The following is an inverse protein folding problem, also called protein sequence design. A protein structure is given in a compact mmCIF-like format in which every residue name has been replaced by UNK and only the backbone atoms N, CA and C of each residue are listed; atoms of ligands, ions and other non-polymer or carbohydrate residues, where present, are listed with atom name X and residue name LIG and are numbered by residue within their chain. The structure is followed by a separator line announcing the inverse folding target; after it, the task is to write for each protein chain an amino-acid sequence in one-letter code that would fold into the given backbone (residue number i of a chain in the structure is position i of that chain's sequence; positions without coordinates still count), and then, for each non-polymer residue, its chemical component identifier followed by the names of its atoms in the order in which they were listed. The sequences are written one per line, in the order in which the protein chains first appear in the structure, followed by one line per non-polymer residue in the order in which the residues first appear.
data_IF_934828281102
#
_entry.id   IF_934828281102
#
_cell.length_a   1.000
_cell.length_b   1.000
_cell.length_c   1.000
_cell.angle_alpha   90.00
_cell.angle_beta   90.00
_cell.angle_gamma   90.00
#
_symmetry.space_group_name_H-M   'P 1'
#
loop_
_entity.id
_entity.type
_entity.pdbx_description
1 polymer ?
#
# COMPACT_ATOMS: atom_id res chain seq x y z
N UNK A 1 -18.08 35.02 -2.95
CA UNK A 1 -19.45 34.39 -1.86
C UNK A 1 -18.72 34.58 -0.25
N UNK A 2 -19.63 35.04 0.42
CA UNK A 2 -18.68 34.87 1.95
C UNK A 2 -20.52 34.62 2.66
N UNK A 3 -20.49 33.40 3.39
CA UNK A 3 -21.08 33.33 4.38
C UNK A 3 -20.54 33.15 5.82
N UNK A 4 -21.61 33.63 6.74
CA UNK A 4 -20.85 34.17 7.95
C UNK A 4 -21.33 33.08 9.15
N UNK A 5 -21.48 32.33 9.92
CA UNK A 5 -21.70 31.81 11.13
C UNK A 5 -21.49 32.45 12.52
N UNK A 6 -22.16 32.58 13.72
CA UNK A 6 -22.09 32.77 14.79
C UNK A 6 -22.92 31.45 15.46
N UNK A 7 -21.97 30.56 16.48
CA UNK A 7 -21.88 29.36 17.08
C UNK A 7 -22.00 30.23 18.19
N UNK A 8 -23.21 30.29 19.73
CA UNK A 8 -22.65 30.40 20.60
C UNK A 8 -23.30 29.02 21.21
N UNK A 9 -22.21 28.41 22.31
CA UNK A 9 -22.41 27.62 23.32
C UNK A 9 -22.13 28.09 24.40
N UNK A 10 -23.17 27.53 25.34
CA UNK A 10 -23.64 27.89 26.72
C UNK A 10 -23.68 27.40 27.57
N UNK A 11 -22.34 26.68 28.87
CA UNK A 11 -22.39 26.16 29.26
C UNK A 11 -22.38 26.35 30.72
N UNK A 12 -23.21 25.80 31.89
CA UNK A 12 -23.93 26.10 32.70
C UNK A 12 -23.48 25.02 34.14
N UNK A 13 -22.29 25.26 34.89
CA UNK A 13 -21.66 24.60 36.09
C UNK A 13 -22.10 24.93 37.39
N UNK A 14 -22.48 23.97 38.21
CA UNK A 14 -23.03 24.49 39.39
C UNK A 14 -22.00 25.13 40.34
N UNK A 15 -21.46 25.94 41.05
CA UNK A 15 -20.71 26.57 41.55
C UNK A 15 -19.83 25.49 42.68
N UNK A 16 -20.63 24.25 42.71
CA UNK A 16 -20.32 23.34 44.15
C UNK A 16 -19.78 22.02 43.37
N UNK A 17 -19.59 22.09 42.19
CA UNK A 17 -19.56 20.74 41.69
C UNK A 17 -18.00 20.79 40.87
N UNK A 18 -17.01 20.01 40.34
CA UNK A 18 -15.84 20.07 40.34
C UNK A 18 -16.54 18.73 38.71
N UNK A 19 -16.52 19.17 37.75
CA UNK A 19 -16.68 18.23 36.31
C UNK A 19 -15.44 17.81 36.02
N UNK A 20 -15.57 16.73 36.07
CA UNK A 20 -13.89 15.72 34.92
C UNK A 20 -13.92 16.14 33.98
N UNK A 21 -12.97 16.40 32.98
CA UNK A 21 -12.20 16.76 32.17
C UNK A 21 -12.89 15.98 31.06
N UNK A 22 -12.64 14.50 30.93
CA UNK A 22 -13.39 13.40 30.44
C UNK A 22 -14.85 13.62 29.87
N UNK A 23 -15.73 14.07 31.19
CA UNK A 23 -17.18 14.50 31.40
C UNK A 23 -17.29 15.56 30.26
N UNK A 24 -16.58 16.64 30.44
CA UNK A 24 -16.57 18.30 29.70
C UNK A 24 -16.70 17.63 28.24
N UNK A 25 -15.72 16.86 27.63
CA UNK A 25 -15.08 16.14 26.33
C UNK A 25 -16.00 15.34 26.06
N UNK A 26 -16.81 14.72 26.82
CA UNK A 26 -17.93 13.59 26.33
C UNK A 26 -19.29 14.87 25.77
N UNK A 27 -19.70 15.86 26.52
CA UNK A 27 -20.87 16.75 26.76
C UNK A 27 -20.21 17.69 24.95
N UNK A 28 -18.90 17.74 24.76
CA UNK A 28 -18.80 18.21 23.89
C UNK A 28 -18.76 17.56 22.45
N UNK A 29 -18.48 16.53 22.44
CA UNK A 29 -18.84 15.07 21.24
C UNK A 29 -20.45 15.15 21.35
N UNK A 30 -21.37 14.99 22.11
CA UNK A 30 -22.50 14.69 22.48
C UNK A 30 -22.98 15.61 21.66
N UNK A 31 -23.24 16.95 21.56
CA UNK A 31 -23.25 18.18 21.17
C UNK A 31 -22.98 18.29 19.23
N UNK A 32 -22.48 17.40 18.83
CA UNK A 32 -22.38 17.29 17.37
C UNK A 32 -21.67 18.32 16.47
N UNK A 33 -20.88 19.25 17.26
CA UNK A 33 -20.96 20.67 16.79
C UNK A 33 -20.10 20.89 15.43
N UNK A 34 -18.93 19.90 15.16
CA UNK A 34 -18.99 19.30 13.71
C UNK A 34 -19.99 19.72 12.95
N UNK A 35 -21.02 18.26 12.82
CA UNK A 35 -22.37 18.30 12.08
C UNK A 35 -23.10 19.50 12.48
N UNK A 36 -23.29 20.42 12.78
CA UNK A 36 -24.46 21.32 13.37
C UNK A 36 -23.06 22.67 12.42
N UNK A 37 -21.91 22.95 12.50
CA UNK A 37 -21.25 23.55 12.07
C UNK A 37 -21.40 23.65 10.64
N UNK A 38 -21.30 22.70 10.16
CA UNK A 38 -21.50 21.79 8.48
C UNK A 38 -22.34 22.08 7.56
N UNK A 39 -23.70 21.94 8.86
CA UNK A 39 -25.24 22.14 8.71
C UNK A 39 -25.20 23.70 8.29
N UNK A 40 -24.79 24.29 8.76
CA UNK A 40 -25.06 26.00 8.65
C UNK A 40 -24.18 26.09 7.63
N UNK A 41 -23.11 25.82 7.56
CA UNK A 41 -22.10 26.35 6.56
C UNK A 41 -22.98 25.93 4.96
N UNK A 42 -23.04 25.19 4.85
CA UNK A 42 -23.74 24.79 3.51
C UNK A 42 -25.16 24.94 3.39
N UNK A 43 -26.02 25.38 4.47
CA UNK A 43 -27.55 25.88 4.23
C UNK A 43 -26.73 27.61 4.02
N UNK A 44 -26.16 28.39 4.86
CA UNK A 44 -25.75 29.57 4.00
C UNK A 44 -25.36 29.89 2.96
N UNK A 45 -24.35 28.64 2.48
CA UNK A 45 -23.82 29.00 1.13
C UNK A 45 -25.18 28.70 0.10
N UNK A 46 -26.12 27.62 0.06
CA UNK A 46 -27.20 27.94 -0.68
C UNK A 46 -27.74 28.86 -1.07
N UNK A 47 -28.11 29.26 0.43
CA UNK A 47 -29.24 30.71 0.53
C UNK A 47 -28.55 31.96 0.01
N UNK A 48 -27.13 32.01 -0.06
CA UNK A 48 -26.30 32.96 -0.53
C UNK A 48 -26.17 32.60 -2.41
N UNK A 49 -25.45 31.60 -3.24
CA UNK A 49 -26.16 31.31 -4.47
C UNK A 49 -27.25 31.21 -5.23
N UNK A 50 -28.61 31.07 -4.30
CA UNK A 50 -29.58 31.41 -5.06
C UNK A 50 -30.14 33.07 -4.90
N UNK A 51 -29.42 33.69 -3.72
CA UNK A 51 -29.65 35.18 -4.01
C UNK A 51 -28.91 35.88 -4.60
N UNK A 52 -27.72 35.14 -5.45
CA UNK A 52 -26.72 35.91 -6.20
C UNK A 52 -27.64 35.43 -7.97
N UNK A 53 -27.96 34.21 -7.94
CA UNK A 53 -28.64 34.20 -9.20
C UNK A 53 -29.81 34.88 -9.61
N UNK A 54 -31.05 34.49 -8.53
CA UNK A 54 -32.35 35.08 -8.06
C UNK A 54 -32.44 36.38 -7.68
N UNK A 55 -31.67 37.13 -7.00
CA UNK A 55 -32.09 38.30 -6.81
C UNK A 55 -31.03 39.82 -7.73
N UNK A 56 -30.08 39.16 -8.54
CA UNK A 56 -29.79 40.12 -9.85
C UNK A 56 -30.85 39.98 -10.19
N UNK A 57 -31.45 40.97 -11.09
CA UNK A 57 -33.04 41.24 -12.18
C UNK A 57 -31.41 40.78 -13.58
N UNK A 58 -31.55 39.29 -13.93
CA UNK A 58 -31.17 39.35 -14.98
C UNK A 58 -32.71 39.38 -16.29
N UNK A 59 -32.35 40.52 -16.69
CA UNK A 59 -33.69 40.47 -17.81
C UNK A 59 -33.39 39.91 -18.87
N UNK A 60 -34.17 38.97 -19.39
CA UNK A 60 -34.30 38.36 -20.80
C UNK A 60 -34.96 39.61 -21.44
N UNK A 61 -34.74 39.85 -22.39
CA UNK A 61 -35.34 40.51 -23.87
C UNK A 61 -36.75 40.92 -23.55
N UNK A 62 -38.13 40.25 -22.57
CA UNK A 62 -39.10 40.94 -22.16
C UNK A 62 -39.32 41.31 -20.52
N UNK A 63 -38.55 41.45 -20.03
CA UNK A 63 -38.53 41.70 -18.71
C UNK A 63 -39.21 40.64 -17.85
N UNK A 64 -39.00 39.28 -18.14
CA UNK A 64 -38.93 38.05 -17.47
C UNK A 64 -37.38 37.56 -16.52
N UNK A 65 -37.80 37.35 -15.29
CA UNK A 65 -36.35 36.73 -14.81
C UNK A 65 -35.65 35.68 -15.17
N UNK A 66 -34.74 35.26 -15.67
CA UNK A 66 -34.02 34.17 -16.27
C UNK A 66 -34.41 32.83 -15.06
N UNK A 67 -33.74 32.92 -14.05
CA UNK A 67 -33.99 32.01 -12.81
C UNK A 67 -34.60 32.53 -11.97
N UNK A 68 -35.63 31.25 -11.47
CA UNK A 68 -36.62 31.38 -10.83
C UNK A 68 -36.45 30.51 -9.63
N UNK A 69 -36.81 30.71 -8.52
CA UNK A 69 -36.44 29.93 -6.94
C UNK A 69 -37.95 28.96 -6.93
N UNK A 70 -37.93 27.64 -7.46
CA UNK A 70 -38.85 26.22 -7.37
C UNK A 70 -39.38 26.07 -5.95
N UNK A 71 -38.67 25.93 -5.41
CA UNK A 71 -38.56 25.04 -3.87
C UNK A 71 -36.89 24.72 -3.33
N UNK A 72 -37.11 23.79 -2.25
CA UNK A 72 -36.14 23.24 -1.75
C UNK A 72 -36.42 21.55 -2.21
N UNK A 73 -35.27 20.49 -2.03
CA UNK A 73 -34.94 19.33 -2.07
C UNK A 73 -34.43 17.94 -0.80
N UNK A 74 -34.87 17.70 -0.31
CA UNK A 74 -33.78 16.92 0.79
C UNK A 74 -32.62 16.69 0.48
N UNK A 75 -31.84 16.39 0.65
CA UNK A 75 -30.10 15.95 0.58
C UNK A 75 -29.59 15.31 1.99
N UNK A 76 -29.27 13.80 2.13
CA UNK A 76 -28.86 13.24 2.85
C UNK A 76 -27.15 12.91 2.20
N UNK A 77 -26.12 13.56 3.33
CA UNK A 77 -24.80 12.83 2.76
C UNK A 77 -24.16 12.46 4.47
N UNK A 78 -23.71 11.39 4.39
CA UNK A 78 -22.79 11.12 5.56
C UNK A 78 -21.53 11.89 5.59
N UNK A 79 -20.92 12.41 6.48
CA UNK A 79 -19.14 12.28 6.55
C UNK A 79 -18.36 12.19 7.32
N UNK A 80 -16.98 12.58 7.59
CA UNK A 80 -16.50 12.31 8.86
C UNK A 80 -17.01 13.52 10.08
N UNK A 81 -17.61 14.20 9.88
CA UNK A 81 -18.52 14.98 10.41
C UNK A 81 -20.04 14.63 10.97
N UNK A 82 -20.39 13.94 10.72
CA UNK A 82 -21.77 12.85 11.02
C UNK A 82 -22.91 12.31 9.75
N UNK A 83 -24.26 12.26 9.90
CA UNK A 83 -24.98 11.73 9.31
C UNK A 83 -26.09 13.43 9.10
N UNK A 84 -26.07 13.48 8.09
CA UNK A 84 -26.33 15.75 7.65
C UNK A 84 -27.88 15.26 6.88
N UNK A 85 -28.86 15.70 6.96
CA UNK A 85 -29.83 16.41 6.03
C UNK A 85 -30.41 18.00 5.70
N UNK A 86 -29.41 17.71 4.49
CA UNK A 86 -29.05 19.51 3.78
C UNK A 86 -31.36 19.87 3.06
N UNK A 87 -31.65 20.90 2.97
CA UNK A 87 -32.67 21.31 1.89
C UNK A 87 -32.39 21.99 1.64
N UNK A 88 -31.71 21.54 0.29
CA UNK A 88 -30.78 22.26 -0.92
C UNK A 88 -32.07 23.31 -1.94
N UNK A 89 -32.05 24.28 -2.26
CA UNK A 89 -32.89 25.25 -3.53
C UNK A 89 -32.81 24.12 -4.77
N UNK A 90 -33.78 24.17 -5.47
CA UNK A 90 -33.06 23.82 -6.48
C UNK A 90 -34.03 25.60 -7.73
N UNK A 91 -33.09 25.87 -8.55
CA UNK A 91 -33.81 26.55 -9.24
C UNK A 91 -34.16 26.25 -10.98
N UNK A 92 -34.71 26.95 -11.60
CA UNK A 92 -35.51 26.96 -12.80
C UNK A 92 -34.42 27.98 -14.09
N UNK A 93 -33.86 27.49 -14.97
CA UNK A 93 -33.41 28.35 -16.08
C UNK A 93 -34.79 28.46 -16.99
N UNK A 94 -35.50 29.43 -17.31
CA UNK A 94 -36.51 29.86 -17.81
C UNK A 94 -36.06 30.14 -19.76
N UNK A 95 -35.11 30.04 -19.65
CA UNK A 95 -33.79 30.07 -21.08
C UNK A 95 -33.77 29.07 -21.39
N UNK A 96 -33.33 27.89 -20.70
CA UNK A 96 -33.09 26.43 -21.17
C UNK A 96 -33.36 25.61 -21.73
N UNK A 97 -33.38 25.51 -22.99
CA UNK A 97 -33.58 24.89 -24.32
C UNK A 97 -34.14 23.76 -23.74
N UNK A 98 -35.32 23.03 -24.67
CA UNK A 98 -36.47 21.84 -24.33
C UNK A 98 -35.50 20.60 -24.19
N UNK A 99 -34.44 20.66 -23.87
CA UNK A 99 -33.88 19.29 -24.39
C UNK A 99 -32.84 18.92 -23.18
N UNK A 100 -32.78 20.12 -22.81
CA UNK A 100 -31.91 20.43 -21.73
C UNK A 100 -32.96 20.44 -20.30
N UNK A 101 -31.97 20.01 -18.95
CA UNK A 101 -32.76 19.68 -17.85
C UNK A 101 -32.92 21.57 -17.78
N UNK A 102 -33.66 21.99 -17.25
CA UNK A 102 -34.47 23.52 -16.69
C UNK A 102 -34.11 23.64 -14.90
N UNK A 103 -33.70 22.38 -14.37
CA UNK A 103 -33.52 22.39 -12.99
C UNK A 103 -31.97 22.46 -12.44
N UNK A 104 -31.35 23.09 -11.73
CA UNK A 104 -30.91 22.81 -11.02
C UNK A 104 -30.21 23.09 -9.55
N UNK A 105 -29.33 22.54 -8.93
CA UNK A 105 -28.80 23.44 -7.78
C UNK A 105 -27.78 24.38 -7.87
N UNK A 106 -28.02 25.89 -7.57
CA UNK A 106 -27.46 26.53 -7.59
C UNK A 106 -25.53 26.22 -6.17
N UNK A 107 -26.14 25.78 -4.91
CA UNK A 107 -24.77 25.73 -4.75
C UNK A 107 -23.67 24.35 -4.84
N UNK A 108 -24.26 23.69 -5.99
CA UNK A 108 -23.41 22.60 -6.20
C UNK A 108 -22.46 23.47 -7.47
N UNK A 109 -22.56 24.39 -7.83
CA UNK A 109 -21.99 25.50 -8.25
C UNK A 109 -20.18 25.93 -7.10
N UNK A 110 -20.51 25.74 -5.99
CA UNK A 110 -19.49 26.24 -5.22
C UNK A 110 -19.39 24.61 -4.05
N UNK A 111 -20.31 23.92 -4.27
CA UNK A 111 -19.95 23.00 -3.24
C UNK A 111 -20.30 21.45 -3.73
N UNK A 112 -19.14 20.86 -3.80
CA UNK A 112 -19.23 19.31 -4.65
C UNK A 112 -19.88 18.02 -3.76
N UNK A 113 -20.38 17.46 -4.14
CA UNK A 113 -20.84 16.54 -3.26
C UNK A 113 -20.41 15.23 -4.44
N UNK A 114 -20.02 13.83 -3.33
CA UNK A 114 -19.92 12.85 -4.37
C UNK A 114 -21.00 12.40 -5.09
N UNK A 115 -21.43 12.88 -6.11
CA UNK A 115 -22.88 12.68 -7.13
C UNK A 115 -23.91 12.59 -6.33
N UNK A 116 -24.66 11.23 -6.23
CA UNK A 116 -25.69 10.77 -5.23
C UNK A 116 -25.30 9.90 -4.79
N UNK A 117 -24.53 9.51 -4.13
CA UNK A 117 -23.77 9.03 -2.85
C UNK A 117 -23.69 9.34 -1.76
N UNK A 118 -24.59 8.58 -0.79
CA UNK A 118 -24.88 8.85 0.65
C UNK A 118 -23.59 9.43 1.69
N UNK A 119 -22.93 8.29 1.50
CA UNK A 119 -21.13 8.35 1.74
C UNK A 119 -20.69 9.26 1.20
N UNK A 120 -20.25 10.37 1.57
CA UNK A 120 -19.03 11.26 0.97
C UNK A 120 -17.55 11.08 1.33
N UNK A 121 -16.80 11.38 0.23
CA UNK A 121 -15.35 10.94 -0.20
C UNK A 121 -14.66 11.13 1.43
N UNK A 122 -14.86 11.84 2.04
CA UNK A 122 -13.78 11.99 3.03
C UNK A 122 -14.09 10.76 4.26
N UNK A 123 -15.37 10.05 4.61
CA UNK A 123 -15.95 9.06 5.32
C UNK A 123 -15.98 7.53 4.70
N UNK A 124 -15.64 7.87 3.06
CA UNK A 124 -15.35 6.68 2.63
C UNK A 124 -13.62 6.67 2.42
N UNK A 125 -12.79 7.75 1.76
CA UNK A 125 -11.56 7.24 2.30
C UNK A 125 -11.16 6.84 3.68
N UNK A 126 -11.72 7.17 4.96
CA UNK A 126 -11.45 7.05 6.12
C UNK A 126 -11.78 5.81 6.37
N UNK A 127 -13.20 5.27 5.68
CA UNK A 127 -13.26 3.98 6.03
C UNK A 127 -12.40 2.98 4.87
N UNK A 128 -11.94 3.05 3.83
CA UNK A 128 -11.19 2.11 3.29
C UNK A 128 -9.43 2.32 4.11
N UNK A 129 -9.19 3.57 4.60
CA UNK A 129 -8.06 3.86 5.16
C UNK A 129 -7.94 2.65 6.52
N UNK A 130 -9.46 2.87 7.07
CA UNK A 130 -9.42 1.67 8.45
C UNK A 130 -9.43 0.24 8.04
N UNK A 131 -10.14 0.00 6.78
CA UNK A 131 -10.02 -1.14 6.28
C UNK A 131 -8.69 -1.96 5.57
N UNK A 132 -7.81 -1.39 5.21
CA UNK A 132 -6.51 -1.58 4.89
C UNK A 132 -5.58 -2.62 6.20
N UNK A 133 -6.12 -2.19 7.59
CA UNK A 133 -5.94 -2.80 8.94
C UNK A 133 -6.87 -3.67 9.93
N UNK A 134 -8.38 -3.40 9.54
CA UNK A 134 -9.18 -3.96 10.20
C UNK A 134 -10.35 -4.53 8.85
N UNK A 135 -10.61 -5.61 9.53
CA UNK A 135 -11.87 -6.62 8.71
C UNK A 135 -12.99 -5.50 8.44
N UNK A 136 -13.46 -5.58 7.35
CA UNK A 136 -14.50 -5.04 6.70
C UNK A 136 -15.97 -4.58 7.93
N UNK A 137 -16.32 -5.71 8.96
CA UNK A 137 -16.96 -5.63 9.59
C UNK A 137 -16.55 -4.98 10.55
N UNK A 138 -15.39 -5.13 11.42
CA UNK A 138 -14.67 -4.31 12.17
C UNK A 138 -14.04 -2.94 12.01
N UNK A 139 -14.28 -2.65 10.52
CA UNK A 139 -13.58 -1.13 10.12
C UNK A 139 -15.11 -0.45 10.55
N UNK A 140 -16.74 -1.08 9.94
CA UNK A 140 -17.99 -0.46 10.22
C UNK A 140 -17.52 -0.35 11.62
N UNK A 141 -18.53 -1.39 12.28
CA UNK A 141 -18.52 -1.57 13.92
C UNK A 141 -17.85 -0.29 14.72
N UNK A 142 -16.27 -0.71 14.78
CA UNK A 142 -15.44 0.43 15.51
C UNK A 142 -15.34 1.92 14.97
N UNK A 143 -16.28 1.75 13.87
CA UNK A 143 -16.11 3.14 13.19
C UNK A 143 -17.18 4.40 13.15
N UNK A 144 -18.60 3.07 13.33
CA UNK A 144 -19.88 3.38 14.05
C UNK A 144 -20.12 4.28 15.20
N UNK A 145 -18.63 3.64 16.23
CA UNK A 145 -18.50 4.35 17.86
C UNK A 145 -17.42 5.58 17.83
N UNK A 146 -17.35 6.18 16.42
CA UNK A 146 -16.07 7.43 16.31
C UNK A 146 -16.98 8.32 15.41
N UNK A 147 -17.37 7.70 14.25
CA UNK A 147 -18.11 9.04 13.26
C UNK A 147 -19.45 8.42 13.13
N UNK A 148 -20.83 8.75 14.49
CA UNK A 148 -21.69 8.76 13.97
C UNK A 148 -22.59 7.43 12.92
N UNK A 149 -21.99 6.92 12.12
CA UNK A 149 -22.07 6.59 11.10
C UNK A 149 -21.10 6.25 10.35
N UNK A 150 -20.86 4.85 10.07
CA UNK A 150 -19.60 4.29 9.06
C UNK A 150 -20.66 3.85 7.77
N UNK A 151 -20.04 3.45 6.77
CA UNK A 151 -20.47 2.60 5.51
C UNK A 151 -20.20 0.92 5.68
N UNK A 152 -21.39 0.44 5.58
CA UNK A 152 -21.71 -0.92 5.54
C UNK A 152 -20.44 -1.62 5.16
N UNK A 153 -20.26 -2.99 5.39
CA UNK A 153 -19.20 -3.75 5.07
C UNK A 153 -19.08 -4.10 3.83
N UNK A 154 -20.39 -4.36 2.93
CA UNK A 154 -20.39 -4.17 1.98
C UNK A 154 -20.02 -3.15 0.78
N UNK A 155 -20.39 -1.79 1.39
CA UNK A 155 -20.01 -0.57 1.01
C UNK A 155 -18.73 -0.47 0.90
N UNK A 156 -17.66 -1.06 2.17
CA UNK A 156 -16.48 -0.89 2.21
C UNK A 156 -15.85 -1.54 1.33
N UNK A 157 -16.08 -2.81 0.92
CA UNK A 157 -15.57 -3.43 0.31
C UNK A 157 -15.57 -2.82 -0.97
N UNK A 158 -16.88 -2.56 -1.63
CA UNK A 158 -16.83 -1.51 -3.00
C UNK A 158 -15.86 -0.29 -2.87
N UNK A 159 -16.11 0.24 -1.66
CA UNK A 159 -14.94 1.23 -1.66
C UNK A 159 -13.23 1.00 -2.34
N UNK A 160 -13.05 0.16 -1.21
CA UNK A 160 -11.35 -1.05 -1.43
C UNK A 160 -11.55 -1.28 -2.51
N UNK A 161 -12.46 -1.78 -3.63
CA UNK A 161 -11.98 -2.27 -4.66
C UNK A 161 -11.72 -1.18 -5.76
N UNK A 162 -12.88 -0.02 -5.89
CA UNK A 162 -12.34 1.19 -6.23
C UNK A 162 -11.57 1.76 -6.42
N UNK A 163 -10.63 2.01 -4.53
CA UNK A 163 -9.50 2.84 -4.84
C UNK A 163 -8.19 2.26 -4.92
N UNK A 164 -8.41 0.93 -4.49
CA UNK A 164 -7.51 -0.09 -4.75
C UNK A 164 -7.12 -0.29 -6.25
N UNK A 165 -8.31 -0.23 -7.19
CA UNK A 165 -8.12 -0.02 -8.94
C UNK A 165 -7.28 1.29 -9.22
N UNK A 166 -8.25 2.40 -8.39
CA UNK A 166 -7.46 3.86 -8.83
C UNK A 166 -5.77 4.15 -8.30
N UNK A 167 -5.37 3.09 -7.10
CA UNK A 167 -4.32 3.52 -7.06
C UNK A 167 -3.41 2.52 -7.91
N UNK A 168 -3.91 1.40 -8.23
CA UNK A 168 -3.15 0.59 -9.31
C UNK A 168 -2.97 1.41 -10.72
N UNK A 169 -3.75 2.62 -10.90
CA UNK A 169 -3.17 3.24 -12.20
C UNK A 169 -2.23 4.17 -11.89
N UNK A 170 -2.24 4.98 -10.37
CA UNK A 170 -1.23 5.76 -10.04
C UNK A 170 -0.05 5.64 -9.70
N UNK A 171 -0.02 4.30 -9.44
CA UNK A 171 1.43 3.56 -9.69
C UNK A 171 2.38 3.44 -10.00
N UNK A 172 2.36 3.42 -11.83
CA UNK A 172 3.29 4.00 -12.97
C UNK A 172 3.43 5.14 -12.66
N UNK A 173 3.03 6.05 -12.77
CA UNK A 173 3.58 7.84 -12.60
C UNK A 173 4.31 7.63 -11.65
N UNK A 174 4.40 7.16 -10.37
CA UNK A 174 4.88 7.13 -9.06
C UNK A 174 6.54 6.41 -8.95
N UNK A 175 6.21 4.89 -10.04
CA UNK A 175 7.52 4.30 -10.19
C UNK A 175 8.48 4.68 -11.16
N UNK A 176 7.59 5.27 -12.50
CA UNK A 176 8.54 5.78 -13.51
C UNK A 176 9.68 6.83 -13.06
N UNK A 177 9.73 7.42 -11.74
CA UNK A 177 10.92 8.00 -11.19
C UNK A 177 11.88 7.68 -10.20
N UNK A 178 11.57 6.16 -10.31
CA UNK A 178 12.77 5.49 -9.47
C UNK A 178 13.66 5.02 -10.40
N UNK A 179 14.69 4.62 -10.07
CA UNK A 179 15.66 3.94 -10.69
C UNK A 179 16.35 3.38 -9.49
N UNK A 180 16.11 2.24 -9.42
CA UNK A 180 16.50 1.40 -8.60
C UNK A 180 17.95 0.26 -8.96
N UNK A 181 18.65 0.43 -8.24
CA UNK A 181 19.97 -0.46 -8.02
C UNK A 181 20.21 -1.80 -7.47
N UNK A 182 18.55 -1.90 -6.82
CA UNK A 182 18.65 -3.80 -6.59
C UNK A 182 17.12 -3.78 -6.26
N UNK A 183 16.38 -5.06 -7.46
CA UNK A 183 15.20 -5.36 -6.87
C UNK A 183 15.04 -6.54 -6.26
N UNK A 184 14.29 -6.56 -5.43
CA UNK A 184 14.03 -7.58 -4.26
C UNK A 184 12.56 -8.31 -5.02
N UNK A 185 12.49 -9.05 -5.19
CA UNK A 185 11.05 -9.75 -5.61
C UNK A 185 10.91 -10.97 -4.38
N UNK A 186 9.55 -10.97 -4.02
CA UNK A 186 8.81 -12.11 -3.35
C UNK A 186 7.74 -12.43 -3.45
N UNK A 187 6.87 -14.10 -3.10
CA UNK A 187 5.79 -14.09 -3.25
C UNK A 187 5.27 -14.83 -2.13
N UNK A 188 4.02 -15.11 -2.01
CA UNK A 188 3.41 -15.49 -1.02
C UNK A 188 1.83 -16.17 -1.62
N UNK A 189 0.95 -16.66 -0.30
CA UNK A 189 -0.48 -17.23 -1.14
C UNK A 189 -1.19 -17.08 0.25
N UNK A 190 -1.90 -16.71 -0.26
CA UNK A 190 -3.77 -16.75 0.03
C UNK A 190 -4.76 -17.38 0.58
N UNK A 191 -5.65 -17.86 0.78
CA UNK A 191 -6.86 -18.62 0.28
C UNK A 191 -7.54 -17.95 -0.47
N UNK A 192 -8.05 -18.93 -1.53
CA UNK A 192 -8.74 -18.28 -2.44
C UNK A 192 -10.49 -18.48 -1.96
N UNK A 193 -11.71 -17.64 -2.33
CA UNK A 193 -12.88 -18.14 -2.42
C UNK A 193 -13.44 -19.15 -3.76
N UNK A 194 -12.55 -18.83 -4.76
CA UNK A 194 -13.22 -19.13 -6.21
C UNK A 194 -12.89 -20.32 -6.07
N UNK A 195 -13.66 -21.52 -6.57
CA UNK A 195 -13.89 -23.16 -7.01
C UNK A 195 -12.45 -23.81 -7.61
N UNK A 196 -12.12 -22.97 -8.19
CA UNK A 196 -11.11 -23.80 -9.56
C UNK A 196 -10.06 -23.48 -8.73
N UNK A 197 -9.29 -22.86 -7.37
CA UNK A 197 -8.61 -22.98 -7.11
C UNK A 197 -8.54 -22.71 -5.29
N UNK A 198 -7.50 -23.36 -5.04
CA UNK A 198 -7.62 -23.52 -2.91
C UNK A 198 -6.41 -21.80 -2.82
N UNK A 199 -5.57 -21.29 -3.58
CA UNK A 199 -4.90 -20.05 -2.98
C UNK A 199 -4.90 -19.40 -3.99
N UNK A 200 -4.40 -17.84 -4.03
CA UNK A 200 -4.18 -17.23 -5.04
C UNK A 200 -2.39 -16.78 -4.47
N UNK A 201 -1.57 -16.87 -5.56
CA UNK A 201 -0.24 -16.35 -5.11
C UNK A 201 -0.37 -14.85 -5.42
N UNK A 202 0.38 -14.24 -4.84
CA UNK A 202 0.25 -12.64 -4.32
C UNK A 202 2.47 -12.73 -4.70
N UNK A 203 2.21 -11.69 -5.57
CA UNK A 203 3.84 -11.30 -6.29
C UNK A 203 3.86 -9.91 -5.54
N UNK A 204 5.23 -9.45 -5.25
CA UNK A 204 5.78 -7.96 -4.92
C UNK A 204 7.04 -7.81 -5.04
N UNK A 205 7.49 -6.56 -6.00
CA UNK A 205 8.61 -6.88 -6.18
C UNK A 205 9.01 -5.41 -5.55
N UNK A 206 9.91 -4.98 -4.82
CA UNK A 206 10.56 -3.76 -4.07
C UNK A 206 11.69 -3.34 -5.15
N UNK A 207 12.07 -1.93 -5.19
CA UNK A 207 13.07 -1.32 -5.24
C UNK A 207 13.70 -0.97 -4.42
N UNK A 208 14.97 -0.71 -4.20
CA UNK A 208 15.80 -0.26 -3.13
C UNK A 208 17.23 0.62 -4.57
N UNK A 209 17.17 2.01 -4.18
CA UNK A 209 18.49 2.58 -4.03
C UNK A 209 19.37 2.30 -2.72
N UNK A 210 20.14 2.04 -3.58
CA UNK A 210 21.18 1.30 -2.12
C UNK A 210 21.87 2.52 -1.72
N UNK A 211 22.26 3.77 -2.34
CA UNK A 211 22.98 4.76 -1.86
C UNK A 211 22.31 5.66 -1.26
N UNK A 212 21.33 5.57 -0.94
CA UNK A 212 20.19 6.56 0.00
C UNK A 212 19.08 5.72 1.27
N UNK A 213 18.98 4.40 0.40
CA UNK A 213 18.50 3.21 0.87
C UNK A 213 16.70 3.67 1.54
N UNK A 214 16.32 4.68 0.22
CA UNK A 214 14.87 4.60 0.01
C UNK A 214 14.36 3.27 -1.09
N UNK A 215 13.38 2.89 -0.91
CA UNK A 215 12.46 1.55 -1.40
C UNK A 215 11.20 2.47 -1.80
N UNK A 216 10.72 1.83 -2.71
CA UNK A 216 9.74 1.77 -3.73
C UNK A 216 9.10 0.82 -4.12
N UNK A 217 7.81 0.97 -4.06
CA UNK A 217 7.02 -0.97 -4.06
C UNK A 217 6.89 -0.44 -5.72
N UNK A 218 7.61 -1.42 -6.42
CA UNK A 218 7.48 -1.59 -8.28
C UNK A 218 6.54 -2.30 -8.59
N UNK A 219 6.14 -3.22 -8.13
CA UNK A 219 4.98 -4.08 -8.39
C UNK A 219 4.41 -4.45 -7.65
N UNK A 220 2.98 -5.10 -7.72
CA UNK A 220 1.97 -5.89 -6.72
C UNK A 220 0.99 -6.70 -7.80
N UNK A 221 0.78 -8.17 -7.58
CA UNK A 221 0.24 -8.40 -8.66
C UNK A 221 -0.40 -9.69 -7.78
N UNK A 222 -1.80 -10.08 -8.12
CA UNK A 222 -2.42 -11.47 -7.60
C UNK A 222 -2.59 -12.52 -8.68
N UNK A 223 -2.36 -13.73 -8.70
CA UNK A 223 -1.85 -14.49 -9.53
C UNK A 223 -1.04 -14.05 -11.01
N UNK A 224 -0.21 -13.24 -10.75
CA UNK A 224 0.96 -12.38 -11.31
C UNK A 224 1.50 -13.42 -12.26
N UNK A 225 2.54 -13.16 -13.40
CA UNK A 225 3.85 -13.76 -13.83
C UNK A 225 4.66 -13.40 -13.53
N UNK A 226 6.06 -13.71 -13.05
CA UNK A 226 7.30 -13.01 -12.67
C UNK A 226 7.96 -12.37 -14.32
N UNK A 227 7.75 -13.51 -15.04
CA UNK A 227 8.43 -12.73 -16.83
C UNK A 227 8.00 -11.59 -16.90
N UNK A 228 6.30 -11.02 -17.16
CA UNK A 228 5.20 -10.54 -17.53
C UNK A 228 5.82 -9.02 -16.01
N UNK A 229 5.73 -9.72 -14.82
CA UNK A 229 6.54 -8.04 -13.73
C UNK A 229 7.76 -7.68 -14.60
N UNK A 230 8.58 -8.34 -14.37
CA UNK A 230 10.00 -8.16 -15.17
C UNK A 230 10.27 -7.13 -16.88
N UNK A 231 9.18 -7.95 -17.08
CA UNK A 231 9.42 -7.01 -18.88
C UNK A 231 8.62 -5.82 -18.61
N UNK A 232 7.36 -5.17 -17.39
CA UNK A 232 7.00 -4.24 -17.01
C UNK A 232 8.13 -3.19 -16.33
N UNK A 233 8.72 -3.97 -15.31
CA UNK A 233 9.80 -2.97 -14.89
C UNK A 233 11.04 -2.81 -16.14
N UNK A 234 11.01 -2.94 -16.77
CA UNK A 234 12.00 -2.86 -17.94
C UNK A 234 11.71 -1.67 -18.90
N UNK A 235 10.07 -1.70 -19.36
CA UNK A 235 9.34 -0.97 -20.23
C UNK A 235 8.97 0.23 -19.28
N UNK A 236 9.31 0.37 -18.05
CA UNK A 236 8.91 1.56 -17.61
C UNK A 236 10.08 2.45 -16.88
N UNK A 237 11.79 2.05 -17.37
CA UNK A 237 12.75 2.06 -16.83
C UNK A 237 13.09 2.40 -15.41
N UNK A 238 11.90 1.50 -14.66
CA UNK A 238 12.43 1.42 -12.90
C UNK A 238 13.13 1.01 -12.57
N UNK A 239 14.07 0.36 -13.14
CA UNK A 239 15.48 -0.69 -12.85
C UNK A 239 16.51 -0.45 -13.36
N UNK A 240 17.85 -0.14 -12.58
CA UNK A 240 19.00 0.24 -13.70
C UNK A 240 19.24 -0.66 -14.06
N UNK A 241 20.31 -0.65 -15.69
CA UNK A 241 20.64 -1.18 -16.29
C UNK A 241 21.51 -3.16 -15.83
N UNK A 242 21.87 -2.23 -14.73
CA UNK A 242 23.14 -3.09 -13.47
C UNK A 242 22.65 -3.45 -12.09
N UNK A 243 21.28 -3.66 -12.56
CA UNK A 243 20.51 -3.59 -10.73
C UNK A 243 20.92 -4.93 -10.29
N UNK A 244 21.00 -5.02 -9.52
CA UNK A 244 21.35 -6.65 -8.57
C UNK A 244 19.53 -7.11 -8.46
N UNK A 245 19.51 -8.16 -8.04
CA UNK A 245 17.89 -8.96 -8.15
C UNK A 245 18.56 -9.88 -6.99
N UNK A 246 17.62 -9.18 -5.55
CA UNK A 246 17.27 -10.17 -4.36
C UNK A 246 16.43 -11.17 -4.19
N UNK A 247 16.91 -12.44 -4.10
CA UNK A 247 15.91 -13.01 -3.50
C UNK A 247 16.15 -14.44 -2.46
N UNK A 248 15.40 -15.21 -2.22
CA UNK A 248 15.47 -16.61 -1.65
C UNK A 248 16.01 -17.52 -2.29
N UNK A 249 16.03 -17.03 -3.70
CA UNK A 249 16.66 -18.04 -4.53
C UNK A 249 15.59 -19.06 -5.49
N UNK A 250 13.88 -18.47 -5.61
CA UNK A 250 13.08 -19.17 -6.28
C UNK A 250 13.26 -18.97 -8.10
N UNK A 251 13.58 -20.47 -8.37
CA UNK A 251 14.25 -20.11 -9.29
C UNK A 251 13.01 -19.25 -11.02
N UNK A 252 11.90 -19.50 -10.63
CA UNK A 252 10.92 -18.68 -11.43
C UNK A 252 10.98 -16.93 -11.18
N UNK A 253 11.67 -16.19 -9.83
CA UNK A 253 12.27 -14.94 -9.61
C UNK A 253 13.65 -15.25 -10.85
N UNK A 254 14.37 -16.01 -10.02
CA UNK A 254 15.66 -15.73 -10.64
C UNK A 254 15.78 -15.67 -12.11
N UNK A 255 14.94 -16.82 -13.48
CA UNK A 255 14.80 -16.44 -14.46
C UNK A 255 14.08 -15.45 -14.77
N UNK A 256 13.14 -15.40 -14.45
CA UNK A 256 12.72 -13.80 -15.11
C UNK A 256 13.00 -12.10 -14.93
N UNK A 257 14.12 -12.31 -14.09
CA UNK A 257 14.56 -11.15 -13.54
C UNK A 257 15.99 -10.98 -13.77
N UNK A 258 16.60 -12.30 -13.92
CA UNK A 258 18.06 -11.92 -14.32
C UNK A 258 18.31 -12.84 -15.88
N UNK A 259 18.79 -12.27 -16.65
CA UNK A 259 19.38 -12.30 -17.60
C UNK A 259 21.31 -12.04 -18.07
N UNK A 260 21.52 -11.19 -18.92
CA UNK A 260 23.29 -11.04 -19.41
C UNK A 260 23.80 -9.94 -18.43
N UNK A 261 22.64 -8.79 -18.01
CA UNK A 261 23.28 -7.39 -17.19
C UNK A 261 22.92 -7.28 -15.85
N UNK A 262 21.70 -8.29 -15.37
CA UNK A 262 21.51 -8.59 -14.26
C UNK A 262 22.00 -9.59 -13.35
N UNK A 263 22.73 -9.24 -11.99
CA UNK A 263 23.39 -10.43 -11.20
C UNK A 263 22.35 -10.37 -10.17
N UNK A 264 22.49 -11.97 -9.72
CA UNK A 264 21.67 -12.23 -8.33
C UNK A 264 22.27 -12.50 -7.18
N UNK A 265 21.63 -12.05 -6.66
CA UNK A 265 22.30 -12.34 -5.10
C UNK A 265 21.14 -13.07 -4.49
N UNK A 266 21.70 -14.37 -3.71
CA UNK A 266 21.10 -15.09 -2.82
C UNK A 266 21.11 -14.35 -1.38
N UNK A 267 19.79 -14.36 -0.64
CA UNK A 267 19.63 -13.56 0.72
C UNK A 267 20.01 -14.68 1.14
N UNK A 268 21.25 -14.19 2.23
CA UNK A 268 22.26 -15.26 2.77
C UNK A 268 21.40 -15.82 4.45
N UNK A 269 20.45 -15.80 4.49
CA UNK A 269 19.59 -16.03 5.30
C UNK A 269 18.84 -17.53 5.31
N UNK A 270 18.84 -17.29 3.90
CA UNK A 270 17.98 -18.50 3.31
C UNK A 270 19.02 -19.62 2.92
N UNK A 271 20.24 -19.10 3.00
CA UNK A 271 21.33 -20.45 2.53
C UNK A 271 21.11 -21.38 3.13
N UNK A 272 21.34 -20.87 4.82
CA UNK A 272 21.20 -22.26 5.80
C UNK A 272 19.64 -22.90 5.84
N UNK A 273 18.72 -22.24 5.98
CA UNK A 273 17.39 -22.84 5.68
C UNK A 273 17.21 -24.11 4.78
N UNK A 274 17.48 -23.56 3.77
CA UNK A 274 17.57 -24.07 2.04
C UNK A 274 18.70 -25.62 2.57
N UNK A 275 19.82 -25.33 2.95
CA UNK A 275 20.61 -26.52 3.34
C UNK A 275 20.19 -27.10 3.60
N UNK A 276 19.79 -27.21 4.90
CA UNK A 276 19.49 -27.89 5.68
C UNK A 276 17.84 -28.95 5.40
N UNK A 277 17.57 -28.04 4.80
CA UNK A 277 16.34 -29.07 3.76
C UNK A 277 16.93 -30.07 2.86
N UNK A 278 17.77 -29.59 2.00
CA UNK A 278 18.34 -30.83 1.06
C UNK A 278 19.07 -31.51 1.98
N UNK A 279 19.99 -31.45 3.04
CA UNK A 279 20.29 -32.63 3.66
C UNK A 279 19.30 -33.28 4.47
N UNK A 280 18.39 -32.91 4.88
CA UNK A 280 17.21 -33.81 5.32
C UNK A 280 16.47 -34.43 4.30
N UNK A 281 16.69 -33.93 3.00
CA UNK A 281 15.68 -34.84 1.78
C UNK A 281 17.06 -35.71 1.13
N UNK A 282 17.95 -35.39 1.33
CA UNK A 282 19.10 -36.61 1.20
C UNK A 282 19.04 -37.70 1.88
N UNK A 283 18.70 -37.46 3.09
CA UNK A 283 18.73 -38.60 4.48
C UNK A 283 19.97 -39.07 4.72
N UNK A 284 21.16 -38.40 4.47
CA UNK A 284 22.59 -39.00 4.77
C UNK A 284 22.86 -38.38 6.17
N UNK A 285 22.85 -37.98 6.51
CA UNK A 285 23.16 -37.56 7.92
C UNK A 285 21.87 -37.07 8.89
N UNK A 286 22.66 -37.34 10.09
CA UNK A 286 21.37 -37.27 11.13
C UNK A 286 21.00 -36.05 11.81
N UNK A 287 20.12 -35.30 12.29
CA UNK A 287 20.15 -34.01 12.85
C UNK A 287 21.13 -33.37 13.47
N UNK A 288 21.99 -33.59 14.21
CA UNK A 288 22.89 -33.03 15.00
C UNK A 288 24.33 -32.69 13.78
N UNK A 289 25.03 -33.84 13.07
CA UNK A 289 25.81 -33.42 12.03
C UNK A 289 25.19 -32.95 10.97
N UNK A 290 23.71 -32.74 10.37
CA UNK A 290 22.91 -31.45 9.63
C UNK A 290 23.62 -29.93 10.35
N UNK A 291 22.88 -29.68 11.32
CA UNK A 291 23.18 -28.68 12.03
C UNK A 291 24.35 -28.53 11.98
N UNK A 292 25.69 -28.93 12.64
CA UNK A 292 26.73 -28.94 12.56
C UNK A 292 26.96 -28.17 10.87
N UNK A 293 27.15 -28.89 9.77
CA UNK A 293 27.20 -28.60 8.74
C UNK A 293 26.58 -27.32 8.08
N UNK A 294 25.31 -26.91 8.25
CA UNK A 294 24.58 -26.15 8.39
C UNK A 294 25.39 -24.29 9.04
N UNK A 295 25.95 -25.22 9.94
CA UNK A 295 26.19 -23.77 11.18
C UNK A 295 27.59 -23.31 10.73
N UNK A 296 28.36 -24.47 10.06
CA UNK A 296 29.91 -24.09 9.06
C UNK A 296 29.53 -23.52 8.26
N UNK A 297 28.49 -23.72 7.01
CA UNK A 297 28.33 -22.90 5.97
C UNK A 297 27.53 -21.36 6.47
N UNK A 298 27.06 -21.25 7.21
CA UNK A 298 26.56 -19.65 7.68
C UNK A 298 27.32 -19.39 7.87
N UNK A 299 28.29 -19.50 9.21
CA UNK A 299 29.07 -19.27 9.58
C UNK A 299 30.45 -18.66 8.59
N UNK A 300 30.68 -19.10 7.61
CA UNK A 300 31.39 -18.80 6.72
C UNK A 300 30.95 -17.47 5.69
N UNK A 301 29.80 -17.21 5.36
CA UNK A 301 29.05 -16.69 4.91
C UNK A 301 28.51 -15.92 5.58
N UNK A 302 28.10 -15.50 6.59
CA UNK A 302 28.22 -14.68 7.75
C UNK A 302 29.94 -13.30 7.95
N UNK A 303 31.10 -14.74 7.72
CA UNK A 303 32.54 -14.08 8.03
C UNK A 303 32.62 -13.21 7.09
N UNK A 304 31.90 -13.52 5.98
CA UNK A 304 32.33 -12.47 4.66
C UNK A 304 31.19 -11.22 4.25
N UNK A 305 29.72 -11.44 4.98
CA UNK A 305 29.66 -10.01 4.93
C UNK A 305 29.80 -9.67 6.09
N UNK A 306 30.42 -10.17 7.43
CA UNK A 306 31.06 -8.72 8.73
C UNK A 306 32.70 -8.36 7.77
N UNK A 307 33.18 -9.19 6.98
CA UNK A 307 34.42 -8.45 6.31
C UNK A 307 33.58 -7.68 5.33
N UNK A 308 32.97 -7.17 4.42
CA UNK A 308 32.66 -6.30 3.84
C UNK A 308 32.30 -5.10 4.64
N UNK A 309 31.64 -5.20 5.72
CA UNK A 309 30.98 -4.25 6.42
C UNK A 309 32.03 -3.61 7.27
N UNK A 310 32.85 -4.28 7.47
CA UNK A 310 34.41 -3.82 8.12
C UNK A 310 35.56 -2.94 7.07
N UNK A 311 35.56 -3.55 6.50
CA UNK A 311 36.75 -3.43 5.06
C UNK A 311 36.69 -1.96 4.21
N UNK A 312 35.03 -2.24 3.63
CA UNK A 312 34.27 -1.63 2.18
C UNK A 312 34.47 0.52 2.65
N UNK A 313 34.01 0.31 4.14
CA UNK A 313 34.46 2.10 4.35
C UNK A 313 35.58 2.01 4.28
N UNK A 314 36.49 1.23 4.47
CA UNK A 314 38.44 1.79 4.39
C UNK A 314 38.86 1.94 3.19
N UNK A 315 38.10 1.32 1.97
CA UNK A 315 38.28 0.93 0.61
C UNK A 315 39.44 -0.53 0.78
N UNK A 316 39.50 -0.79 1.64
CA UNK A 316 40.38 -2.26 2.27
C UNK A 316 39.60 -3.60 1.17
N UNK A 317 40.08 -3.38 0.16
CA UNK A 317 39.53 -4.28 -1.21
C UNK A 317 40.27 -5.54 -1.24
N UNK A 318 41.32 -5.25 -1.04
CA UNK A 318 42.10 -6.60 -1.06
C UNK A 318 41.81 -8.00 0.17
N UNK A 319 41.75 -7.06 1.71
CA UNK A 319 40.95 -8.06 2.48
C UNK A 319 39.84 -8.47 2.08
N UNK A 320 38.74 -8.08 1.36
CA UNK A 320 37.71 -8.40 0.76
C UNK A 320 37.59 -9.59 -0.13
N UNK A 321 38.80 -9.21 -1.09
CA UNK A 321 39.13 -10.39 -2.33
C UNK A 321 39.56 -11.38 -1.55
N UNK A 322 40.40 -11.16 -0.71
CA UNK A 322 41.12 -12.58 0.05
C UNK A 322 39.89 -13.33 0.70
N UNK A 323 38.95 -12.80 1.22
CA UNK A 323 38.07 -13.39 2.52
C UNK A 323 37.13 -13.85 1.11
N UNK A 324 36.55 -13.56 -0.02
CA UNK A 324 35.44 -14.43 -0.81
C UNK A 324 36.62 -15.45 -1.42
N UNK A 325 37.36 -15.32 -1.28
CA UNK A 325 38.24 -16.88 -1.94
C UNK A 325 38.36 -17.29 -0.66
N UNK A 326 38.67 -17.61 0.11
CA UNK A 326 38.53 -17.88 1.53
C UNK A 326 37.24 -18.97 1.66
N UNK A 327 36.31 -18.16 1.36
CA UNK A 327 34.80 -18.41 1.61
C UNK A 327 34.15 -19.26 0.51
N UNK A 328 34.46 -18.96 -0.38
CA UNK A 328 34.16 -20.26 -1.87
C UNK A 328 35.40 -21.28 -1.79
N UNK A 329 36.47 -21.09 -1.23
CA UNK A 329 37.29 -22.45 -1.26
C UNK A 329 36.59 -23.30 0.00
N UNK A 330 36.00 -22.88 1.04
CA UNK A 330 35.39 -23.57 2.09
C UNK A 330 34.44 -23.92 2.22
N UNK A 331 33.48 -23.37 1.24
CA UNK A 331 31.86 -23.93 0.56
C UNK A 331 32.18 -24.89 -0.45
N UNK A 332 32.99 -24.42 -1.64
CA UNK A 332 33.46 -25.71 -2.32
C UNK A 332 33.74 -27.23 -1.73
N UNK A 333 34.65 -27.01 -0.48
CA UNK A 333 35.56 -27.78 0.12
C UNK A 333 34.03 -28.89 0.51
N UNK A 334 33.35 -28.13 1.13
CA UNK A 334 31.94 -28.32 2.32
C UNK A 334 31.17 -29.54 1.14
N UNK A 335 30.86 -28.96 -0.41
CA UNK A 335 29.90 -29.10 -1.23
C UNK A 335 30.60 -30.46 -1.77
N UNK A 336 31.83 -30.84 -2.06
CA UNK A 336 32.73 -31.67 -2.19
C UNK A 336 32.69 -33.02 -1.44
N UNK A 337 32.85 -32.42 0.18
CA UNK A 337 32.56 -33.37 1.08
C UNK A 337 31.07 -34.06 1.03
N UNK A 338 29.84 -33.35 1.03
CA UNK A 338 28.75 -33.71 0.67
C UNK A 338 28.62 -34.91 -0.72
N UNK A 339 29.08 -34.41 -1.80
CA UNK A 339 28.70 -35.08 -2.27
C UNK A 339 29.57 -36.78 -2.58
N UNK A 340 30.85 -36.37 -1.82
CA UNK A 340 31.30 -37.87 -2.04
C UNK A 340 30.53 -38.54 -0.60
N UNK A 341 29.97 -38.11 0.41
CA UNK A 341 29.20 -38.78 1.31
C UNK A 341 27.66 -39.27 0.73
N UNK A 342 27.43 -38.78 -0.88
CA UNK A 342 26.38 -39.32 -1.24
C UNK A 342 24.99 -38.16 -1.12
N UNK A 343 25.19 -37.11 -0.15
CA UNK A 343 24.26 -35.99 -0.48
C UNK A 343 24.27 -35.12 -1.28
N UNK A 344 24.07 -35.54 -2.66
CA UNK A 344 23.88 -34.66 -4.18
C UNK A 344 23.57 -33.65 -3.80
N UNK A 345 21.69 -33.55 -3.49
CA UNK A 345 21.10 -32.19 -3.50
C UNK A 345 21.66 -30.86 -2.97
N UNK A 346 22.13 -31.55 -1.55
CA UNK A 346 22.84 -30.47 -0.63
C UNK A 346 24.21 -29.78 -1.09
N UNK A 347 24.96 -30.93 -2.31
CA UNK A 347 26.33 -30.47 -2.62
C UNK A 347 25.50 -29.62 -3.82
N UNK A 348 25.03 -30.15 -5.04
CA UNK A 348 24.39 -29.37 -5.90
C UNK A 348 23.83 -27.72 -5.66
N UNK A 349 23.14 -27.90 -4.55
CA UNK A 349 22.74 -26.85 -4.10
C UNK A 349 23.88 -25.63 -3.63
N UNK A 350 24.98 -26.26 -3.33
CA UNK A 350 25.95 -25.16 -2.71
C UNK A 350 27.00 -24.69 -3.94
N UNK A 351 27.34 -25.81 -5.08
CA UNK A 351 28.02 -25.43 -5.96
C UNK A 351 27.03 -24.74 -7.15
N UNK A 352 25.64 -24.97 -7.24
CA UNK A 352 25.00 -23.81 -8.23
C UNK A 352 24.60 -22.35 -7.39
N UNK A 353 24.31 -22.09 -6.45
CA UNK A 353 24.14 -21.28 -5.57
C UNK A 353 25.87 -20.04 -5.25
N UNK A 354 26.48 -20.77 -5.17
CA UNK A 354 28.03 -20.20 -4.63
C UNK A 354 28.04 -18.97 -5.18
N UNK A 355 28.14 -18.94 -6.97
CA UNK A 355 28.30 -17.21 -7.34
C UNK A 355 27.29 -16.09 -6.53
N UNK A 356 26.07 -16.75 -6.58
CA UNK A 356 24.54 -15.60 -5.92
C UNK A 356 25.11 -15.52 -4.63
N UNK A 357 26.00 -16.73 -3.69
CA UNK A 357 26.02 -15.95 -2.35
C UNK A 357 26.94 -15.04 -2.19
N UNK A 358 28.18 -14.82 -3.02
CA UNK A 358 29.63 -13.77 -3.02
C UNK A 358 28.84 -12.23 -3.82
N UNK A 359 27.70 -12.23 -4.50
CA UNK A 359 27.60 -11.38 -5.51
C UNK A 359 27.71 -9.94 -4.50
N UNK A 360 27.62 -9.80 -3.38
CA UNK A 360 27.37 -8.65 -2.63
C UNK A 360 28.71 -8.23 -2.06
N UNK A 361 29.81 -9.09 -2.01
CA UNK A 361 30.89 -9.33 -1.72
C UNK A 361 32.00 -8.74 -3.33
N UNK A 362 31.23 -8.82 -4.15
CA UNK A 362 32.25 -8.92 -5.75
C UNK A 362 31.26 -7.12 -5.86
N UNK A 363 30.19 -7.12 -5.86
CA UNK A 363 29.52 -5.92 -6.06
C UNK A 363 30.58 -4.72 -5.19
N UNK A 364 30.63 -4.70 -3.87
CA UNK A 364 31.57 -4.26 -3.20
C UNK A 364 32.43 -3.73 -3.31
N UNK A 365 32.88 -4.83 -4.04
CA UNK A 365 34.79 -4.58 -4.42
C UNK A 365 34.91 -3.38 -5.52
N UNK A 366 33.82 -3.02 -6.65
CA UNK A 366 33.77 -2.27 -7.17
C UNK A 366 32.85 -0.75 -7.43
N UNK A 367 32.67 -0.90 -5.62
CA UNK A 367 32.07 0.09 -5.66
C UNK A 367 30.38 0.43 -4.49
N UNK A 368 29.74 -0.85 -5.64
CA UNK A 368 28.29 -1.04 -5.03
C UNK A 368 27.87 -1.75 -4.08
N UNK A 369 27.01 -0.98 -3.59
CA UNK A 369 26.22 -1.49 -1.81
C UNK A 369 25.36 -2.29 -2.72
N UNK A 370 24.70 -3.69 -2.60
CA UNK A 370 24.30 -4.61 -2.99
C UNK A 370 23.80 -5.31 -1.36
N UNK A 371 22.34 -5.35 -1.33
CA UNK A 371 21.79 -5.74 -0.11
C UNK A 371 21.86 -7.33 -0.58
N UNK A 372 22.14 -7.62 1.43
CA UNK A 372 22.62 -9.29 1.10
C UNK A 372 21.45 -10.00 2.12
N UNK A 373 20.23 -9.48 2.01
CA UNK A 373 19.13 -10.06 2.39
C UNK A 373 17.88 -9.55 1.72
N UNK A 374 16.99 -10.31 1.58
CA UNK A 374 15.45 -9.82 1.18
C UNK A 374 14.48 -9.28 2.29
N UNK A 375 14.68 -9.45 3.24
CA UNK A 375 14.55 -8.90 4.64
C UNK A 375 13.27 -7.66 4.26
N UNK A 376 13.79 -7.14 3.39
CA UNK A 376 12.56 -6.05 3.32
C UNK A 376 11.33 -6.19 2.67
N UNK A 377 11.69 -7.07 1.56
CA UNK A 377 9.83 -7.22 0.96
C UNK A 377 9.75 -8.90 2.02
N UNK A 378 10.07 -9.18 2.73
CA UNK A 378 9.83 -10.42 3.47
C UNK A 378 8.67 -9.58 4.87
N UNK A 379 9.01 -8.54 5.34
CA UNK A 379 8.32 -7.34 6.01
C UNK A 379 7.00 -7.07 5.40
N UNK A 380 7.15 -6.80 4.31
CA UNK A 380 5.96 -6.44 3.68
C UNK A 380 5.01 -7.59 3.22
N UNK A 381 5.26 -8.54 2.52
CA UNK A 381 4.72 -10.31 3.34
C UNK A 381 4.29 -9.82 4.18
N UNK A 382 5.00 -9.65 5.30
CA UNK A 382 4.32 -10.13 6.92
C UNK A 382 3.14 -8.71 7.06
N UNK A 383 2.94 -7.71 6.47
CA UNK A 383 1.86 -7.18 5.79
C UNK A 383 0.36 -7.90 5.35
N UNK A 384 1.14 -8.47 4.18
CA UNK A 384 0.31 -9.77 3.85
C UNK A 384 -0.46 -10.30 4.97
N UNK A 385 0.29 -11.39 5.14
CA UNK A 385 -0.15 -12.08 6.57
C UNK A 385 -0.64 -12.07 7.84
N UNK A 386 -0.56 -10.71 8.01
CA UNK A 386 -1.39 -9.92 9.18
C UNK A 386 -2.63 -10.05 8.92
N UNK A 387 -2.82 -9.01 7.42
CA UNK A 387 -4.68 -9.14 6.89
C UNK A 387 -5.14 -9.83 6.38
N UNK A 388 -4.35 -11.17 5.61
CA UNK A 388 -5.31 -11.72 4.36
C UNK A 388 -4.91 -12.96 4.88
N UNK A 389 -4.01 -14.00 5.25
CA UNK A 389 -3.84 -15.39 5.71
C UNK A 389 -4.70 -15.66 6.79
N UNK A 390 -5.62 -15.17 7.61
CA UNK A 390 -6.62 -15.63 8.58
C UNK A 390 -6.58 -16.87 8.11
N UNK A 391 -6.71 -18.05 8.68
CA UNK A 391 -7.28 -19.41 8.67
C UNK A 391 -9.45 -19.02 7.64
N UNK A 392 -9.68 -18.41 8.52
CA UNK A 392 -11.13 -17.73 8.75
C UNK A 392 -11.77 -16.79 6.92
N UNK A 393 -10.38 -16.21 6.35
CA UNK A 393 -10.74 -15.12 5.25
C UNK A 393 -10.46 -16.12 4.38
N UNK A 394 -11.04 -15.83 3.25
CA UNK A 394 -11.29 -16.27 1.67
C UNK A 394 -11.26 -14.91 0.80
N UNK A 395 -10.39 -14.84 -0.26
CA UNK A 395 -10.47 -13.81 -1.03
C UNK A 395 -10.77 -14.25 -2.71
N UNK A 396 -11.67 -13.40 -3.22
CA UNK A 396 -11.18 -13.01 -4.89
C UNK A 396 -10.36 -13.00 -5.18
N UNK A 397 -9.55 -13.42 -6.27
CA UNK A 397 -8.37 -12.09 -6.97
C UNK A 397 -8.32 -10.68 -6.89
N UNK A 398 -9.68 -10.14 -7.64
CA UNK A 398 -9.59 -9.05 -7.72
C UNK A 398 -10.13 -8.06 -5.92
N UNK A 399 -10.71 -8.66 -5.29
CA UNK A 399 -10.19 -7.86 -4.21
C UNK A 399 -9.86 -7.63 -2.91
N UNK A 400 -8.70 -9.23 -3.06
CA UNK A 400 -7.53 -9.10 -2.57
C UNK A 400 -6.51 -8.02 -2.93
N UNK A 401 -6.29 -8.17 -4.76
CA UNK A 401 -5.60 -7.10 -4.96
C UNK A 401 -5.75 -5.83 -4.84
N UNK A 402 -6.69 -5.48 -4.85
CA UNK A 402 -7.54 -4.26 -4.55
C UNK A 402 -7.35 -3.72 -2.71
N UNK A 403 -7.36 -4.62 -2.26
CA UNK A 403 -6.91 -4.08 -0.78
C UNK A 403 -5.66 -4.27 -0.52
N UNK A 404 -4.86 -5.00 -1.00
CA UNK A 404 -3.24 -5.51 -1.32
C UNK A 404 -2.50 -3.82 -1.58
N UNK A 405 -2.91 -3.79 -2.72
CA UNK A 405 -2.60 -2.42 -3.32
C UNK A 405 -2.72 -1.22 -2.15
N UNK A 406 -3.84 -0.95 -1.61
CA UNK A 406 -4.02 0.21 -0.58
C UNK A 406 -2.72 -0.11 0.84
N UNK A 407 -2.95 -1.12 0.97
CA UNK A 407 -1.88 -1.73 2.47
C UNK A 407 -0.65 -1.76 2.45
N UNK A 408 -0.21 -2.40 0.97
CA UNK A 408 1.28 -2.37 0.83
C UNK A 408 1.69 -0.99 0.38
N UNK A 409 1.02 -0.11 -0.38
CA UNK A 409 1.46 1.15 -0.80
C UNK A 409 1.57 2.20 0.74
N UNK A 410 0.29 1.82 1.59
CA UNK A 410 0.58 2.44 2.78
C UNK A 410 1.74 2.59 3.51
N UNK A 411 2.32 1.13 3.83
CA UNK A 411 3.38 0.42 4.48
C UNK A 411 4.85 1.03 3.60
N UNK A 412 4.82 0.68 2.61
CA UNK A 412 5.82 1.04 2.05
C UNK A 412 6.30 2.72 1.27
N UNK A 413 5.41 3.10 1.16
CA UNK A 413 5.11 4.53 0.92
C UNK A 413 4.15 5.48 1.66
N UNK A 414 4.39 5.91 2.71
CA UNK A 414 3.34 6.12 2.90
C UNK A 414 3.03 7.73 2.89
N UNK A 415 3.88 8.68 1.96
CA UNK A 415 4.14 9.55 1.49
C UNK A 415 3.17 10.10 0.16
N UNK A 416 3.51 9.03 -0.74
CA UNK A 416 2.77 8.98 -1.75
C UNK A 416 1.32 8.06 -1.44
N UNK A 417 0.10 7.28 -0.41
CA UNK A 417 -0.50 6.69 -0.17
C UNK A 417 -1.55 8.30 0.33
N UNK A 418 -0.46 9.25 1.05
CA UNK A 418 -1.30 10.36 1.15
C UNK A 418 -1.81 11.17 0.47
N UNK A 419 -1.17 11.50 -0.26
CA UNK A 419 -1.08 12.20 -1.72
C UNK A 419 -2.21 11.73 -2.59
N UNK A 420 -2.33 10.40 -2.69
CA UNK A 420 -3.17 9.64 -3.45
C UNK A 420 -4.67 9.95 -2.54
N UNK A 421 -4.84 9.55 -1.45
CA UNK A 421 -6.32 9.68 -0.48
C UNK A 421 -6.35 11.58 -0.73
N UNK A 422 -5.42 12.72 -0.78
CA UNK A 422 -5.82 13.79 -0.81
C UNK A 422 -6.03 14.08 -2.37
N UNK A 423 -5.83 13.63 -3.25
CA UNK A 423 -6.28 13.74 -4.63
C UNK A 423 -7.87 13.58 -4.65
N UNK A 424 -7.66 12.04 -4.00
CA UNK A 424 -9.52 11.77 -4.12
C UNK A 424 -10.14 12.82 -3.21
N UNK A 425 -9.88 13.40 -2.41
CA UNK A 425 -11.00 14.41 -1.75
C UNK A 425 -10.91 15.39 -2.73
N UNK A 426 -9.82 15.88 -3.63
CA UNK A 426 -9.73 17.15 -3.94
C UNK A 426 -10.28 17.61 -5.64
N UNK A 427 -10.97 15.54 -6.03
CA UNK A 427 -11.24 15.40 -7.50
C UNK A 427 -12.47 15.14 -7.40
N UNK A 428 -13.38 15.44 -6.44
CA UNK A 428 -14.70 15.23 -6.18
C UNK A 428 -15.65 16.50 -6.43
#
# INVERSE_FOLDING_TARGET
MHATIDVRLTVSIDDDKTIPLATLAEFITDQNIESVLLEGIVESLDAASVEALCGEKHAHGNGQQRFQRRGTDPRTAVTTAGDHEFSLHYVEDTAADHDESSYFRPVEDVLSFDGQNRYQQDIAATSVDLATSLSYRDTADHGDGIFERMPSPPIINRRVREYGGKLKQFLPDCVADTEADAVIPDGTKCYSQDDDRSYHSIQATLGEDTADKSRSLLDLSVNGDWNKTAAELDDMDAVTDDATVVSGGDRGIVTAFTDESHDHQLDLVHVGRTLDYYLWDDGVFPLDQRNEIVSEVIGEVFHLKNSVAKHRPNEEFAAIRERIAQTTDRIEKTAWQLDQYGSEKAAGYLYGWLPSIVTFAEAAIEGFEVPWTSNPVERLMGEVSKRCKNQWMRWTAEGLEALLQLRLVKYADPSHYRLFLDELLQRS
#
